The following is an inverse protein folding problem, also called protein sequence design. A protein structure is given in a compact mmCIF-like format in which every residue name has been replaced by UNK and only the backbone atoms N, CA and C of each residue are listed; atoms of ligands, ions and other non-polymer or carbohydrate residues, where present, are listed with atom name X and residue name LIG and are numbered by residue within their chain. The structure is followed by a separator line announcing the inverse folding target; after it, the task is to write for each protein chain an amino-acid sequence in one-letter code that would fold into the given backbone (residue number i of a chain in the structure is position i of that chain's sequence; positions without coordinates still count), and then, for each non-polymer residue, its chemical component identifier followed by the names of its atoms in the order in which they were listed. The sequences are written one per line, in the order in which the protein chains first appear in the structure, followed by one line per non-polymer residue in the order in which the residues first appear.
data_IF_019571059019
#
_entry.id   IF_019571059019
#
_cell.length_a   1.000
_cell.length_b   1.000
_cell.length_c   1.000
_cell.angle_alpha   90.00
_cell.angle_beta   90.00
_cell.angle_gamma   90.00
#
_symmetry.space_group_name_H-M   'P 1'
#
loop_
_entity.id
_entity.type
_entity.pdbx_description
1 polymer ?
#
# COMPACT_ATOMS: atom_id res chain seq x y z
N UNK A 1 3.42 -13.64 -21.11
CA UNK A 1 2.46 -14.16 -20.59
C UNK A 1 3.38 -14.06 -18.86
N UNK A 2 2.52 -15.03 -17.54
CA UNK A 2 2.37 -14.92 -16.46
C UNK A 2 3.70 -15.64 -16.18
N UNK A 3 5.27 -16.13 -17.38
CA UNK A 3 6.04 -16.79 -16.41
C UNK A 3 6.95 -15.83 -16.84
N UNK A 4 6.67 -14.77 -17.38
CA UNK A 4 7.80 -13.54 -18.29
C UNK A 4 8.68 -12.83 -17.10
N UNK A 5 7.73 -12.63 -15.97
CA UNK A 5 8.20 -12.15 -14.89
C UNK A 5 7.94 -12.23 -13.23
N UNK A 6 8.80 -12.12 -12.55
CA UNK A 6 8.57 -12.47 -10.86
C UNK A 6 8.12 -11.06 -9.79
N UNK A 7 6.63 -10.95 -9.70
CA UNK A 7 6.75 -9.66 -8.96
C UNK A 7 6.59 -9.93 -7.71
N UNK A 8 7.51 -9.31 -6.96
CA UNK A 8 7.08 -9.41 -4.99
C UNK A 8 6.58 -7.99 -4.61
N UNK A 9 5.79 -8.09 -3.54
CA UNK A 9 5.53 -7.19 -2.97
C UNK A 9 5.91 -8.11 -1.33
N UNK A 10 7.29 -6.34 -1.15
CA UNK A 10 7.92 -6.58 0.30
C UNK A 10 7.19 -6.02 1.61
N UNK A 11 6.36 -5.47 1.62
CA UNK A 11 5.52 -5.23 3.15
C UNK A 11 4.40 -5.65 3.22
N UNK A 12 4.56 -5.93 4.39
CA UNK A 12 3.11 -6.92 5.33
C UNK A 12 2.68 -5.38 5.96
N UNK A 13 1.18 -5.71 5.66
CA UNK A 13 0.22 -4.54 6.77
C UNK A 13 0.11 -5.09 7.91
N UNK A 14 0.69 -5.39 8.97
CA UNK A 14 1.03 -5.62 10.37
C UNK A 14 0.00 -3.93 10.89
N UNK A 15 0.05 -2.82 10.87
CA UNK A 15 -0.69 -2.04 11.50
C UNK A 15 -1.66 -1.98 11.45
N UNK A 16 -2.46 -1.96 12.64
CA UNK A 16 -3.53 -1.87 12.88
C UNK A 16 -4.35 -0.63 12.89
N UNK A 17 -5.60 -0.33 12.04
CA UNK A 17 -6.16 1.13 11.70
C UNK A 17 -7.56 0.56 12.76
N UNK A 18 -7.84 2.19 13.65
CA UNK A 18 -8.70 2.01 14.72
C UNK A 18 -10.35 2.98 14.35
N UNK A 19 -10.94 2.83 14.16
CA UNK A 19 -11.64 4.07 13.85
C UNK A 19 -12.71 4.27 15.67
N UNK A 20 -13.63 5.80 15.62
CA UNK A 20 -14.29 5.75 16.60
C UNK A 20 -15.57 6.25 15.18
N UNK A 21 -16.61 4.98 15.02
CA UNK A 21 -17.20 5.54 13.85
C UNK A 21 -18.40 6.53 14.42
N UNK A 22 -18.30 7.40 13.53
CA UNK A 22 -19.47 8.06 14.56
C UNK A 22 -21.04 8.27 13.39
N UNK A 23 -22.30 8.31 14.25
CA UNK A 23 -23.54 7.98 13.38
C UNK A 23 -23.72 9.66 12.44
N UNK A 24 -24.27 9.41 11.27
CA UNK A 24 -24.06 10.73 10.40
C UNK A 24 -25.99 10.28 9.81
N UNK A 25 -26.72 11.41 10.03
CA UNK A 25 -28.07 11.21 10.16
C UNK A 25 -29.06 12.42 10.78
N UNK A 26 -30.12 12.46 10.08
CA UNK A 26 -31.20 13.15 11.46
C UNK A 26 -31.52 12.79 12.52
N UNK A 27 -31.05 13.50 14.05
CA UNK A 27 -30.87 12.67 15.11
C UNK A 27 -30.00 11.75 15.18
N UNK A 28 -28.99 11.98 14.70
CA UNK A 28 -27.64 10.84 15.28
C UNK A 28 -27.11 11.74 16.45
N UNK A 29 -26.91 13.05 16.85
CA UNK A 29 -26.68 13.42 17.80
C UNK A 29 -27.38 12.62 19.29
N UNK A 30 -28.42 12.10 19.18
CA UNK A 30 -29.08 11.45 20.54
C UNK A 30 -28.63 10.28 20.84
N UNK A 31 -28.08 9.54 19.23
CA UNK A 31 -27.98 7.66 19.86
C UNK A 31 -26.45 7.88 19.76
N UNK A 32 -25.65 8.83 20.01
CA UNK A 32 -24.41 9.11 19.35
C UNK A 32 -23.78 9.45 20.87
N UNK A 33 -22.85 9.17 21.40
CA UNK A 33 -22.18 9.55 22.76
C UNK A 33 -21.03 10.01 22.57
N UNK A 34 -20.76 11.22 21.77
CA UNK A 34 -19.91 11.85 21.44
C UNK A 34 -18.59 11.28 21.50
N UNK A 35 -17.84 12.09 22.46
CA UNK A 35 -16.30 11.40 23.06
C UNK A 35 -16.13 10.15 23.85
N UNK A 36 -17.66 9.94 24.48
CA UNK A 36 -17.47 9.36 25.60
C UNK A 36 -17.50 7.78 24.65
N UNK A 37 -16.29 7.13 25.38
CA UNK A 37 -15.82 5.92 24.86
C UNK A 37 -15.25 5.93 22.90
N UNK A 38 -14.40 6.93 22.88
CA UNK A 38 -14.14 7.64 21.89
C UNK A 38 -12.78 6.14 21.31
N UNK A 39 -12.21 5.26 21.87
CA UNK A 39 -11.59 4.16 21.65
C UNK A 39 -12.12 3.76 20.29
N UNK A 40 -11.34 3.29 19.45
CA UNK A 40 -11.78 3.11 18.07
C UNK A 40 -11.58 1.47 17.86
N UNK A 41 -12.69 1.28 17.14
CA UNK A 41 -13.07 -0.37 16.97
C UNK A 41 -12.04 -0.42 15.89
N UNK A 42 -11.25 -1.53 15.53
CA UNK A 42 -10.57 -2.22 14.54
C UNK A 42 -11.52 -2.11 12.85
N UNK A 43 -10.87 -1.03 12.25
CA UNK A 43 -11.33 -1.32 11.05
C UNK A 43 -10.36 -1.65 9.83
N UNK A 44 -9.36 -1.93 9.77
CA UNK A 44 -8.42 -2.26 8.68
C UNK A 44 -7.32 -2.54 8.89
N UNK A 45 -6.08 -2.07 7.83
CA UNK A 45 -4.84 -2.98 8.57
C UNK A 45 -3.88 -1.69 7.45
N UNK A 46 -2.49 -1.51 7.86
CA UNK A 46 -1.48 -0.61 7.11
C UNK A 46 -0.39 -1.04 6.95
N UNK A 47 0.58 -0.49 6.32
CA UNK A 47 1.74 -0.69 6.27
C UNK A 47 2.12 0.24 6.39
N UNK A 48 3.33 0.59 7.21
CA UNK A 48 4.61 1.36 7.90
C UNK A 48 5.79 1.47 6.89
N UNK A 49 6.11 2.45 6.32
CA UNK A 49 6.90 2.84 5.38
C UNK A 49 8.07 3.53 5.51
N UNK A 50 9.08 3.32 5.12
CA UNK A 50 10.24 4.26 5.62
C UNK A 50 10.81 5.06 3.83
N UNK A 51 11.84 6.09 4.39
CA UNK A 51 12.12 6.25 2.95
C UNK A 51 13.32 5.47 2.84
N UNK A 52 13.20 4.98 1.50
CA UNK A 52 14.28 4.01 0.77
C UNK A 52 13.73 2.59 0.70
N UNK A 53 13.22 2.66 1.56
CA UNK A 53 12.28 1.37 1.73
C UNK A 53 11.58 0.51 0.51
N UNK A 54 12.05 -0.34 0.03
CA UNK A 54 11.37 -1.34 -1.54
C UNK A 54 10.23 -1.62 -1.02
N UNK A 55 9.05 -0.82 -1.91
CA UNK A 55 7.55 -1.50 -2.29
C UNK A 55 7.29 -2.98 -2.63
N UNK A 56 7.80 -3.13 -3.74
CA UNK A 56 7.75 -3.52 -4.54
C UNK A 56 9.11 -3.83 -5.81
N UNK A 57 9.14 -5.38 -6.06
CA UNK A 57 10.10 -5.54 -6.84
C UNK A 57 9.33 -6.25 -8.13
N UNK A 58 9.76 -6.31 -9.14
CA UNK A 58 9.21 -6.94 -10.44
C UNK A 58 10.61 -7.65 -10.93
N UNK A 59 11.08 -8.51 -11.26
CA UNK A 59 11.96 -9.47 -12.04
C UNK A 59 11.20 -9.24 -13.32
N UNK A 60 12.10 -9.11 -14.79
CA UNK A 60 12.24 -9.39 -15.57
C UNK A 60 13.39 -9.85 -16.76
N UNK A 61 12.73 -10.66 -17.82
CA UNK A 61 14.79 -10.16 -18.41
C UNK A 61 14.43 -8.83 -19.38
N UNK A 62 15.53 -8.52 -19.78
CA UNK A 62 15.78 -7.36 -20.63
C UNK A 62 14.70 -7.12 -21.62
N UNK A 63 14.46 -8.16 -22.30
CA UNK A 63 13.10 -7.83 -23.48
C UNK A 63 12.09 -7.15 -22.59
N UNK A 64 11.79 -7.78 -21.12
CA UNK A 64 10.61 -6.53 -20.50
C UNK A 64 10.32 -5.84 -19.71
N UNK A 65 11.80 -5.44 -19.53
CA UNK A 65 12.21 -4.05 -19.11
C UNK A 65 11.21 -2.70 -19.42
N UNK A 66 11.00 -2.73 -20.75
CA UNK A 66 9.96 -1.27 -21.02
C UNK A 66 8.75 -1.31 -20.37
N UNK A 67 8.29 -2.92 -20.54
CA UNK A 67 7.07 -3.32 -19.63
C UNK A 67 6.89 -3.08 -18.39
N UNK A 68 7.70 -3.21 -17.71
CA UNK A 68 7.71 -3.60 -16.14
C UNK A 68 7.94 -2.35 -15.64
N UNK A 69 8.78 -1.44 -16.39
CA UNK A 69 8.99 0.35 -15.81
C UNK A 69 7.57 0.97 -15.96
N UNK A 70 6.91 0.59 -16.88
CA UNK A 70 5.59 1.11 -17.03
C UNK A 70 4.46 0.99 -16.02
N UNK A 71 4.21 -0.58 -16.04
CA UNK A 71 3.56 -1.28 -14.79
C UNK A 71 3.95 -0.45 -13.39
N UNK A 72 5.09 -0.34 -12.89
CA UNK A 72 5.67 0.43 -11.50
C UNK A 72 4.95 1.58 -11.78
N UNK A 73 5.74 2.44 -12.72
CA UNK A 73 5.06 3.64 -13.01
C UNK A 73 3.53 3.94 -12.34
N UNK A 74 2.66 3.22 -12.90
CA UNK A 74 1.23 3.13 -12.87
C UNK A 74 0.82 2.54 -11.35
N UNK A 75 1.62 1.47 -10.66
CA UNK A 75 1.73 1.16 -9.75
C UNK A 75 1.57 2.37 -8.55
N UNK A 76 2.63 3.04 -8.52
CA UNK A 76 3.31 4.19 -8.06
C UNK A 76 2.23 5.30 -8.33
N UNK A 77 1.67 5.37 -8.61
CA UNK A 77 -0.02 6.65 -8.87
C UNK A 77 -0.83 6.18 -7.71
N UNK A 78 -0.70 4.93 -7.33
CA UNK A 78 -2.15 4.04 -6.53
C UNK A 78 -1.44 4.66 -4.99
N UNK A 79 -0.11 4.72 -4.62
CA UNK A 79 0.60 4.98 -3.29
C UNK A 79 -0.28 6.05 -2.99
N UNK A 80 -0.07 6.81 -1.74
CA UNK A 80 -0.34 8.40 -0.94
C UNK A 80 1.12 9.14 -1.05
N UNK A 81 1.79 8.28 -1.40
CA UNK A 81 3.28 8.50 -1.07
C UNK A 81 4.29 8.85 -2.28
N UNK A 82 5.17 9.68 -2.53
CA UNK A 82 5.68 9.76 -3.49
C UNK A 82 6.87 8.51 -3.76
N UNK A 83 7.03 7.83 -4.84
CA UNK A 83 7.65 6.54 -5.38
C UNK A 83 9.19 6.87 -6.22
N UNK A 84 10.01 6.51 -6.03
CA UNK A 84 11.46 6.39 -6.79
C UNK A 84 11.13 5.05 -7.01
N UNK A 85 11.68 4.79 -8.11
CA UNK A 85 11.73 3.66 -9.19
C UNK A 85 13.43 3.42 -9.56
N UNK A 86 13.86 2.24 -8.77
CA UNK A 86 15.39 2.29 -9.59
C UNK A 86 15.46 0.57 -10.00
N UNK A 87 16.12 0.87 -11.21
CA UNK A 87 16.78 -0.55 -12.10
C UNK A 87 18.01 -1.11 -11.66
N UNK A 88 17.90 -2.25 -11.30
CA UNK A 88 19.05 -3.38 -10.66
C UNK A 88 19.15 -4.14 -10.90
N UNK A 89 20.64 -3.93 -11.87
CA UNK A 89 20.88 -5.68 -12.69
C UNK A 89 21.18 -6.23 -11.70
N UNK A 90 20.29 -7.42 -11.56
CA UNK A 90 20.46 -8.53 -10.70
C UNK A 90 21.48 -9.38 -11.56
N UNK A 91 22.95 -9.50 -11.34
CA UNK A 91 23.60 -10.19 -11.77
C UNK A 91 23.82 -11.73 -10.46
N UNK A 92 22.61 -12.70 -11.05
CA UNK A 92 22.33 -13.56 -10.61
C UNK A 92 23.90 -14.67 -10.84
N UNK A 93 24.48 -15.35 -9.97
CA UNK A 93 25.61 -16.40 -9.82
C UNK A 93 24.88 -17.24 -10.73
#
# INVERSE_FOLDING_TARGET
GADNYYLKVHVYPHQILRENKMLVGAHADRLQKGMSRAFGKVIGRASRVKVGQVLMSACVKREGLRTAKRALKVASQKFPIPCIMEVVEVVGD
#
